data_IF_867070429503
#
_entry.id   IF_867070429503
#
_cell.length_a   1.000
_cell.length_b   1.000
_cell.length_c   1.000
_cell.angle_alpha   90.00
_cell.angle_beta   90.00
_cell.angle_gamma   90.00
#
_symmetry.space_group_name_H-M   'P 1'
#
loop_
_entity.id
_entity.type
_entity.pdbx_description
1 polymer ?
#
# COMPACT_ATOMS: atom_id res chain seq x y z
N UNK A 1 11.14 25.74 2.12
CA UNK A 1 10.84 25.58 1.25
C UNK A 1 9.99 24.42 0.66
N UNK A 2 8.68 24.50 0.20
CA UNK A 2 8.10 23.47 -0.30
C UNK A 2 8.38 22.65 -1.63
N UNK A 3 8.22 21.43 -1.67
CA UNK A 3 8.56 20.44 -2.58
C UNK A 3 7.26 19.76 -3.22
N UNK A 4 7.48 18.96 -4.29
CA UNK A 4 7.28 18.15 -4.86
C UNK A 4 7.35 17.25 -4.74
N UNK A 5 6.43 16.14 -4.55
CA UNK A 5 6.70 14.41 -4.69
C UNK A 5 5.84 13.64 -5.86
N UNK A 6 6.30 13.17 -6.56
CA UNK A 6 5.48 12.42 -7.42
C UNK A 6 5.46 10.21 -6.96
N UNK A 7 4.65 10.36 -7.01
CA UNK A 7 4.84 8.25 -6.83
C UNK A 7 4.44 7.36 -8.03
N UNK A 8 5.30 6.82 -8.31
CA UNK A 8 5.31 6.04 -9.60
C UNK A 8 5.49 4.58 -8.92
N UNK A 9 4.54 3.86 -9.23
CA UNK A 9 4.26 2.35 -9.09
C UNK A 9 4.29 1.69 -11.22
N UNK A 10 5.26 0.70 -11.20
CA UNK A 10 5.23 0.00 -12.27
C UNK A 10 5.11 -1.34 -11.90
N UNK A 11 5.48 -2.23 -12.98
CA UNK A 11 5.44 -3.82 -13.32
C UNK A 11 7.09 -3.88 -13.09
N UNK A 12 7.78 -3.11 -12.59
CA UNK A 12 9.62 -3.75 -12.41
C UNK A 12 9.41 -2.79 -10.77
N UNK A 13 8.70 -2.38 -10.37
CA UNK A 13 9.13 -1.81 -8.92
C UNK A 13 8.40 -0.36 -8.64
N UNK A 14 8.68 0.25 -7.27
CA UNK A 14 7.96 1.57 -7.65
C UNK A 14 9.42 2.59 -7.38
N UNK A 15 9.01 4.01 -7.76
CA UNK A 15 10.02 4.82 -7.88
C UNK A 15 9.30 6.33 -7.22
N UNK A 16 10.03 7.04 -6.46
CA UNK A 16 9.79 8.55 -5.73
C UNK A 16 10.83 9.24 -6.81
N UNK A 17 9.98 10.33 -6.99
CA UNK A 17 10.80 11.53 -7.38
C UNK A 17 10.20 13.08 -7.06
N UNK A 18 11.69 13.43 -6.56
CA UNK A 18 11.38 14.94 -6.19
C UNK A 18 11.66 15.93 -6.70
N UNK A 19 11.55 17.24 -6.32
CA UNK A 19 11.39 18.20 -7.27
C UNK A 19 11.36 19.85 -6.22
N UNK A 20 11.42 20.79 -6.09
CA UNK A 20 11.53 22.21 -6.17
C UNK A 20 9.95 22.20 -6.52
N UNK A 21 9.35 23.89 -6.37
CA UNK A 21 8.36 23.78 -6.97
C UNK A 21 8.54 24.28 -8.61
N UNK A 22 9.75 24.61 -8.78
CA UNK A 22 10.13 24.70 -10.44
C UNK A 22 9.86 23.49 -11.39
N UNK A 23 9.97 22.32 -10.56
CA UNK A 23 9.82 21.10 -11.24
C UNK A 23 10.44 21.36 -12.36
N UNK A 24 12.07 21.67 -12.06
CA UNK A 24 12.96 21.72 -13.31
C UNK A 24 13.88 20.83 -13.01
N UNK A 25 14.31 19.81 -11.95
CA UNK A 25 15.20 19.15 -11.84
C UNK A 25 14.52 17.84 -10.60
N UNK A 26 14.71 16.47 -11.25
CA UNK A 26 14.09 15.78 -10.44
C UNK A 26 15.59 14.44 -9.83
N UNK A 27 15.37 14.45 -8.45
CA UNK A 27 16.16 13.28 -7.76
C UNK A 27 15.24 12.53 -7.79
N UNK A 28 15.72 11.03 -8.07
CA UNK A 28 15.04 9.75 -8.22
C UNK A 28 15.37 8.89 -7.45
N UNK A 29 14.85 8.72 -6.69
CA UNK A 29 14.79 7.20 -5.77
C UNK A 29 13.84 5.83 -6.66
N UNK A 30 15.11 4.86 -6.46
CA UNK A 30 14.65 3.49 -6.53
C UNK A 30 15.22 2.72 -7.69
N UNK A 31 15.25 1.67 -7.98
CA UNK A 31 13.68 1.22 -8.36
C UNK A 31 13.59 0.65 -6.71
N UNK A 32 12.76 0.99 -5.89
CA UNK A 32 11.67 0.12 -4.53
C UNK A 32 11.62 -1.26 -5.00
N UNK A 33 11.29 -2.52 -4.45
CA UNK A 33 10.62 -3.59 -4.53
C UNK A 33 10.83 -4.01 -6.18
N UNK A 34 12.74 -3.85 -6.89
CA UNK A 34 12.71 -4.21 -7.74
C UNK A 34 12.28 -5.78 -8.29
N UNK A 35 11.97 -5.59 -9.81
CA UNK A 35 10.92 -6.85 -9.92
C UNK A 35 9.62 -7.06 -9.42
N UNK A 36 8.96 -6.35 -8.52
CA UNK A 36 7.49 -6.63 -7.85
C UNK A 36 6.92 -5.88 -8.56
N UNK A 37 4.91 -5.67 -8.59
CA UNK A 37 4.42 -5.43 -9.52
C UNK A 37 3.85 -4.48 -8.34
N UNK A 38 3.73 -3.38 -8.62
CA UNK A 38 3.90 -1.75 -7.99
C UNK A 38 2.38 -1.62 -8.72
N UNK A 39 1.36 -2.05 -7.85
CA UNK A 39 -0.28 -1.27 -8.78
C UNK A 39 -0.60 0.07 -8.58
N UNK A 40 -0.32 0.79 -6.82
CA UNK A 40 -0.48 2.11 -6.95
C UNK A 40 0.30 2.54 -5.20
N UNK A 41 1.02 3.92 -5.53
CA UNK A 41 1.70 4.19 -4.45
C UNK A 41 1.08 5.12 -3.78
N UNK A 42 0.76 5.78 -2.42
CA UNK A 42 -0.01 6.80 -2.11
C UNK A 42 0.50 7.28 -1.13
N UNK A 43 0.46 8.89 -0.73
CA UNK A 43 1.30 9.44 0.39
C UNK A 43 -0.47 9.85 1.51
N UNK A 44 0.07 9.28 2.56
CA UNK A 44 -1.04 9.81 3.47
C UNK A 44 -1.24 11.48 3.68
N UNK A 45 -2.40 11.87 3.72
CA UNK A 45 -2.95 13.24 4.14
C UNK A 45 -2.44 13.22 5.62
N UNK A 46 -2.69 12.94 6.49
CA UNK A 46 -2.32 12.93 7.77
C UNK A 46 -0.72 13.37 8.13
N UNK A 47 0.36 12.87 7.00
CA UNK A 47 1.78 12.41 7.38
C UNK A 47 2.65 12.34 6.15
N UNK A 48 2.92 14.37 5.77
CA UNK A 48 3.64 14.02 4.32
C UNK A 48 4.75 12.82 3.93
N UNK A 49 4.97 12.15 5.05
CA UNK A 49 6.49 11.20 5.18
C UNK A 49 6.13 9.96 4.90
N UNK A 50 4.57 9.71 5.22
CA UNK A 50 3.44 8.35 5.57
C UNK A 50 3.49 8.02 4.10
N UNK A 51 4.00 6.85 3.44
CA UNK A 51 3.69 6.32 1.78
C UNK A 51 3.32 5.11 1.92
N UNK A 52 2.19 4.50 1.44
CA UNK A 52 1.70 2.99 1.00
C UNK A 52 1.90 2.70 -0.29
N UNK A 53 2.70 1.44 -0.42
CA UNK A 53 2.77 0.84 -1.68
C UNK A 53 1.71 -0.56 -1.44
N UNK A 54 0.94 -1.00 -2.69
CA UNK A 54 0.40 -1.72 -2.89
C UNK A 54 1.27 -2.99 -3.73
N UNK A 55 1.45 -3.97 -3.33
CA UNK A 55 2.22 -5.02 -3.94
C UNK A 55 1.29 -6.19 -4.49
N UNK A 56 1.51 -6.52 -5.54
CA UNK A 56 0.60 -7.98 -5.51
C UNK A 56 1.83 -8.67 -6.26
N UNK A 57 1.89 -10.57 -5.68
CA UNK A 57 2.70 -10.70 -6.38
C UNK A 57 1.75 -12.50 -6.06
N UNK A 58 2.11 -13.30 -7.44
CA UNK A 58 1.61 -14.59 -7.32
C UNK A 58 1.61 -15.74 -6.01
N UNK A 59 2.69 -15.33 -5.28
CA UNK A 59 2.88 -16.34 -4.26
C UNK A 59 2.15 -15.45 -3.15
N UNK A 60 2.32 -14.85 -2.70
CA UNK A 60 1.88 -13.78 -1.35
C UNK A 60 0.43 -12.92 -1.71
N UNK A 61 -0.21 -13.19 -2.70
CA UNK A 61 -1.15 -12.06 -3.21
C UNK A 61 -0.79 -10.50 -3.28
N UNK A 62 -1.67 -9.84 -2.21
CA UNK A 62 -1.63 -8.24 -1.89
C UNK A 62 -1.11 -8.10 -0.69
N UNK A 63 0.18 -7.58 -0.46
CA UNK A 63 0.44 -7.22 0.53
C UNK A 63 0.89 -5.41 0.65
N UNK A 64 0.61 -4.86 1.92
CA UNK A 64 0.66 -3.14 2.18
C UNK A 64 2.15 -3.00 2.65
N UNK A 65 2.89 -2.03 1.75
CA UNK A 65 4.49 -1.94 2.03
C UNK A 65 3.80 -0.52 3.03
N UNK A 66 4.46 0.04 3.61
CA UNK A 66 4.43 1.36 4.28
C UNK A 66 5.97 1.82 4.58
N UNK A 67 6.45 2.98 3.93
CA UNK A 67 7.21 4.00 4.32
C UNK A 67 6.59 4.86 5.56
N UNK A 68 7.68 5.57 6.16
CA UNK A 68 7.69 6.62 7.65
C UNK A 68 8.27 7.68 7.18
N UNK A 69 9.36 7.78 6.22
CA UNK A 69 10.60 8.94 5.92
C UNK A 69 10.48 9.34 4.55
N UNK A 70 9.54 9.36 4.06
CA UNK A 70 9.57 9.52 2.39
C UNK A 70 9.70 8.18 1.39
N UNK A 71 9.51 7.73 1.59
CA UNK A 71 10.24 6.31 0.76
C UNK A 71 11.43 5.67 0.79
N UNK A 72 12.28 6.35 1.79
CA UNK A 72 13.70 5.36 1.73
C UNK A 72 13.87 4.08 2.46
N UNK A 73 12.74 4.32 3.40
CA UNK A 73 13.14 2.75 3.97
C UNK A 73 11.27 2.19 3.85
N UNK A 74 11.34 0.95 3.84
CA UNK A 74 9.56 0.16 3.71
C UNK A 74 9.58 -1.25 4.64
N UNK A 75 8.83 -0.61 5.16
CA UNK A 75 8.35 -2.02 5.74
C UNK A 75 6.77 -2.76 5.45
N UNK A 76 6.76 -3.97 5.40
CA UNK A 76 5.67 -4.61 5.14
C UNK A 76 4.69 -4.69 6.12
N UNK A 77 3.66 -4.21 6.04
CA UNK A 77 2.78 -4.18 7.02
C UNK A 77 2.00 -5.49 7.50
N UNK A 78 1.52 -5.82 8.54
CA UNK A 78 0.99 -6.90 9.21
C UNK A 78 -0.12 -7.68 8.00
N UNK A 79 -0.46 -8.61 7.66
CA UNK A 79 -1.51 -9.05 6.72
C UNK A 79 -2.18 -9.48 8.07
N UNK A 80 -1.86 -9.72 9.23
CA UNK A 80 -2.61 -10.76 10.19
C UNK A 80 -3.48 -9.37 10.70
N UNK A 81 -4.57 -9.67 9.83
CA UNK A 81 -6.16 -9.66 10.34
C UNK A 81 -6.82 -10.28 10.95
N UNK A 82 -6.46 -10.12 12.46
CA UNK A 82 -7.27 -11.02 13.24
C UNK A 82 -8.17 -10.78 13.56
N UNK A 83 -9.15 -11.21 13.43
CA UNK A 83 -10.40 -10.90 14.32
C UNK A 83 -10.19 -10.45 15.66
N UNK A 84 -10.54 -8.93 16.00
CA UNK A 84 -10.91 -9.67 17.64
C UNK A 84 -12.18 -10.11 18.31
N UNK A 85 -12.46 -11.23 18.95
CA UNK A 85 -13.37 -12.19 18.85
C UNK A 85 -13.67 -13.06 18.04
N UNK A 86 -15.28 -13.76 18.66
CA UNK A 86 -15.14 -14.97 17.81
C UNK A 86 -16.42 -13.98 16.65
N UNK A 87 -15.85 -14.40 15.48
CA UNK A 87 -17.01 -13.95 14.14
C UNK A 87 -18.56 -14.60 14.39
N UNK A 88 -19.42 -13.75 14.33
CA UNK A 88 -20.76 -14.03 14.52
C UNK A 88 -21.39 -14.83 12.99
N UNK A 89 -22.15 -15.09 13.03
CA UNK A 89 -23.08 -15.64 11.70
C UNK A 89 -23.99 -14.96 11.08
N UNK A 90 -23.83 -15.40 10.02
CA UNK A 90 -25.85 -15.14 8.84
C UNK A 90 -25.82 -16.01 8.42
N UNK A 91 -26.98 -16.44 7.91
CA UNK A 91 -28.01 -16.76 7.51
C UNK A 91 -27.61 -17.15 6.10
N UNK A 92 -27.28 -18.08 5.32
CA UNK A 92 -26.67 -18.33 3.66
C UNK A 92 -27.85 -18.99 2.81
N UNK A 93 -27.64 -18.70 1.33
CA UNK A 93 -28.91 -19.37 0.72
C UNK A 93 -29.62 -20.01 0.81
N UNK A 94 -29.25 -21.60 1.62
CA UNK A 94 -29.74 -22.79 2.20
C UNK A 94 -30.78 -22.46 3.10
N UNK A 95 -30.37 -21.57 4.06
CA UNK A 95 -31.00 -20.87 5.10
C UNK A 95 -30.11 -21.69 6.54
N UNK A 96 -28.89 -22.22 6.11
CA UNK A 96 -28.15 -22.37 7.39
C UNK A 96 -27.30 -21.79 7.86
N UNK A 97 -26.79 -21.49 9.08
CA UNK A 97 -25.54 -20.20 9.75
C UNK A 97 -24.35 -20.57 8.94
N UNK A 98 -23.70 -19.79 9.03
CA UNK A 98 -22.67 -19.47 8.34
C UNK A 98 -21.60 -18.52 8.93
N UNK A 99 -20.25 -18.47 9.17
CA UNK A 99 -19.48 -17.39 9.62
C UNK A 99 -19.55 -16.66 8.81
N UNK A 100 -19.54 -14.95 9.45
CA UNK A 100 -19.13 -14.00 8.30
C UNK A 100 -17.92 -14.12 8.05
N UNK A 101 -17.50 -14.29 6.90
CA UNK A 101 -16.43 -14.15 5.77
C UNK A 101 -15.54 -12.97 5.17
N UNK A 102 -15.07 -11.73 5.82
CA UNK A 102 -14.93 -10.78 5.00
C UNK A 102 -13.72 -10.82 3.63
N UNK A 103 -14.16 -10.04 2.93
CA UNK A 103 -13.08 -9.89 1.45
C UNK A 103 -12.23 -8.80 2.12
N UNK A 104 -11.03 -9.08 2.35
CA UNK A 104 -9.73 -8.14 2.16
C UNK A 104 -9.49 -6.93 1.53
N UNK A 105 -9.88 -5.64 2.26
CA UNK A 105 -9.34 -4.41 1.18
C UNK A 105 -8.95 -3.21 2.03
N UNK A 106 -7.84 -3.13 1.52
CA UNK A 106 -6.86 -1.40 2.09
C UNK A 106 -8.25 -0.87 1.23
N UNK A 107 -8.02 0.01 2.12
CA UNK A 107 -8.81 1.40 1.63
C UNK A 107 -7.97 2.69 2.18
N UNK A 108 -7.26 3.16 1.13
CA UNK A 108 -6.08 4.73 1.64
C UNK A 108 -6.76 5.82 1.07
N UNK A 109 -7.49 6.92 1.64
CA UNK A 109 -7.76 7.98 1.25
C UNK A 109 -6.83 9.18 1.65
#
# INVERSE_FOLDING_TARGET
>A
MSGVRVLVGTRKGAFVLTSDEKRAQWDISGPHFAGWEIYHVAGSPADPQRLYASQSSGWFGQVIQRSDDGGKTWDAKGNQFVYDGVPGTHQWYDGTPHPWEFVRVWHLE
#
